data_IF_728289039460
#
_entry.id   IF_728289039460
#
_cell.length_a   1.000
_cell.length_b   1.000
_cell.length_c   1.000
_cell.angle_alpha   90.00
_cell.angle_beta   90.00
_cell.angle_gamma   90.00
#
_symmetry.space_group_name_H-M   'P 1'
#
loop_
_entity.id
_entity.type
_entity.pdbx_description
1 polymer ?
#
# COMPACT_ATOMS: atom_id res chain seq x y z
N UNK A 1 19.98 -31.63 -10.43
CA UNK A 1 20.45 -31.98 -8.98
C UNK A 1 18.71 -31.49 -8.30
N UNK A 2 17.76 -32.14 -8.17
CA UNK A 2 15.94 -31.50 -7.80
C UNK A 2 16.22 -31.23 -6.47
N UNK A 3 16.16 -29.91 -6.03
CA UNK A 3 15.90 -29.54 -4.66
C UNK A 3 14.16 -28.85 -5.27
N UNK A 4 13.41 -29.35 -5.30
CA UNK A 4 12.20 -29.10 -4.44
C UNK A 4 12.60 -28.15 -3.03
N UNK A 5 12.10 -26.54 -3.43
CA UNK A 5 12.10 -25.99 -1.81
C UNK A 5 10.94 -25.72 -1.92
N UNK A 6 9.52 -26.26 -1.62
CA UNK A 6 8.44 -26.04 -0.88
C UNK A 6 8.98 -25.13 0.36
N UNK A 7 8.74 -23.60 -0.11
CA UNK A 7 8.59 -22.61 0.85
C UNK A 7 7.79 -22.92 1.96
N UNK A 8 7.51 -23.55 3.17
CA UNK A 8 6.74 -24.16 3.56
C UNK A 8 5.17 -23.41 4.25
N UNK A 9 4.44 -22.79 3.28
CA UNK A 9 3.19 -21.81 3.49
C UNK A 9 2.78 -22.52 1.95
N UNK A 10 1.85 -23.25 2.13
CA UNK A 10 0.75 -23.94 1.61
C UNK A 10 -0.81 -23.15 1.23
N UNK A 11 -1.21 -22.27 0.52
CA UNK A 11 -2.70 -22.07 0.60
C UNK A 11 -3.51 -23.37 -0.02
N UNK A 12 -4.61 -23.60 0.63
CA UNK A 12 -5.56 -24.80 0.41
C UNK A 12 -7.12 -23.86 -0.04
N UNK A 13 -7.64 -24.01 -0.94
CA UNK A 13 -9.19 -23.19 -1.32
C UNK A 13 -9.82 -24.29 -2.25
N UNK A 14 -11.16 -23.87 -1.51
CA UNK A 14 -12.06 -24.68 -1.99
C UNK A 14 -12.85 -24.48 -3.36
N UNK A 15 -13.25 -25.58 -4.42
CA UNK A 15 -13.89 -25.28 -5.73
C UNK A 15 -13.24 -23.73 -6.69
N UNK A 16 -13.31 -24.07 -7.75
CA UNK A 16 -12.30 -23.51 -8.72
C UNK A 16 -13.84 -22.35 -9.26
N UNK A 17 -14.83 -22.93 -9.22
CA UNK A 17 -16.24 -22.57 -10.09
C UNK A 17 -16.78 -21.34 -9.22
N UNK A 18 -16.27 -21.42 -7.80
CA UNK A 18 -16.63 -20.62 -6.77
C UNK A 18 -15.79 -19.05 -6.38
N UNK A 19 -14.69 -19.25 -7.15
CA UNK A 19 -13.65 -18.28 -7.44
C UNK A 19 -13.87 -17.07 -8.21
N UNK A 20 -13.80 -16.03 -7.98
CA UNK A 20 -13.95 -15.22 -8.88
C UNK A 20 -12.31 -14.95 -9.90
N UNK A 21 -12.48 -14.57 -10.91
CA UNK A 21 -11.35 -14.54 -11.64
C UNK A 21 -9.98 -13.50 -11.08
N UNK A 22 -10.81 -12.36 -10.85
CA UNK A 22 -9.90 -11.27 -9.71
C UNK A 22 -8.69 -11.96 -8.90
N UNK A 23 -9.96 -13.14 -8.00
CA UNK A 23 -9.55 -13.87 -6.70
C UNK A 23 -8.05 -14.19 -7.42
N UNK A 24 -8.25 -15.38 -8.16
CA UNK A 24 -7.67 -16.27 -8.54
C UNK A 24 -6.27 -15.34 -9.49
N UNK A 25 -6.25 -14.09 -9.55
CA UNK A 25 -5.44 -13.41 -10.79
C UNK A 25 -4.36 -13.05 -8.97
N UNK A 26 -5.34 -12.53 -7.78
CA UNK A 26 -4.41 -12.22 -6.37
C UNK A 26 -3.81 -13.24 -5.76
N UNK A 27 -4.33 -14.29 -5.95
CA UNK A 27 -3.76 -15.61 -5.42
C UNK A 27 -2.25 -15.60 -6.01
N UNK A 28 -2.50 -15.80 -7.26
CA UNK A 28 -1.51 -16.15 -8.83
C UNK A 28 0.02 -14.95 -8.42
N UNK A 29 -0.45 -13.84 -7.80
CA UNK A 29 0.50 -12.95 -7.58
C UNK A 29 1.53 -12.72 -6.16
N UNK A 30 0.50 -13.20 -4.95
CA UNK A 30 1.07 -13.38 -4.28
C UNK A 30 2.04 -14.58 -4.33
N UNK A 31 3.03 -14.16 -3.71
CA UNK A 31 4.20 -15.42 -3.59
C UNK A 31 3.92 -16.95 -3.06
N UNK A 32 2.92 -17.24 -2.79
CA UNK A 32 2.12 -17.86 -2.05
C UNK A 32 1.89 -19.34 -2.70
N UNK A 33 2.17 -20.42 -2.75
CA UNK A 33 2.19 -21.81 -3.79
C UNK A 33 0.56 -22.24 -3.38
N UNK A 34 -0.60 -21.93 -4.05
CA UNK A 34 -1.75 -22.52 -3.56
C UNK A 34 -2.31 -23.83 -4.22
N UNK A 35 -3.42 -24.59 -3.79
CA UNK A 35 -3.81 -25.63 -4.15
C UNK A 35 -5.08 -24.97 -4.48
N UNK A 36 -6.38 -24.88 -5.74
CA UNK A 36 -7.46 -25.27 -5.83
C UNK A 36 -7.77 -26.36 -5.51
N UNK A 37 -8.41 -27.25 -4.62
CA UNK A 37 -9.45 -28.24 -4.25
C UNK A 37 -10.55 -28.69 -5.41
N UNK A 38 -10.28 -28.69 -6.90
CA UNK A 38 -11.32 -28.41 -7.44
C UNK A 38 -11.09 -29.97 -8.43
N UNK A 39 -9.94 -30.43 -8.41
CA UNK A 39 -9.57 -31.59 -9.04
C UNK A 39 -8.47 -32.59 -8.30
N UNK A 40 -8.86 -32.78 -6.83
CA UNK A 40 -8.39 -34.11 -6.12
C UNK A 40 -9.33 -34.12 -5.31
N UNK A 41 -10.36 -35.14 -5.26
CA UNK A 41 -10.95 -35.38 -4.33
C UNK A 41 -11.09 -35.27 -3.12
N UNK A 42 -12.28 -34.38 -2.66
CA UNK A 42 -11.84 -33.16 -1.50
C UNK A 42 -11.33 -34.72 -0.44
N UNK A 43 -12.16 -35.34 -0.67
CA UNK A 43 -12.35 -36.88 0.21
C UNK A 43 -10.89 -37.15 0.29
N UNK A 44 -9.66 -37.03 -0.31
CA UNK A 44 -8.44 -37.81 -0.18
C UNK A 44 -7.73 -36.80 0.89
N UNK A 45 -7.78 -35.55 1.08
CA UNK A 45 -7.05 -34.53 2.25
C UNK A 45 -8.12 -34.57 3.27
N UNK A 46 -9.22 -34.53 3.40
CA UNK A 46 -10.69 -34.56 4.56
C UNK A 46 -9.97 -35.81 4.99
N UNK A 47 -9.86 -37.40 4.31
CA UNK A 47 -9.70 -38.30 5.15
C UNK A 47 -8.48 -38.37 5.31
N UNK A 48 -7.08 -38.50 4.56
CA UNK A 48 -5.74 -38.56 5.05
C UNK A 48 -5.57 -37.55 6.04
N UNK A 49 -5.85 -36.11 5.98
CA UNK A 49 -5.99 -35.34 7.45
C UNK A 49 -6.81 -34.55 8.18
N UNK A 50 -7.93 -34.90 8.27
CA UNK A 50 -9.13 -34.94 8.91
C UNK A 50 -9.39 -33.13 8.62
N UNK A 51 -8.97 -32.77 7.81
CA UNK A 51 -9.69 -31.34 7.31
C UNK A 51 -11.04 -31.18 6.68
N UNK A 52 -11.52 -29.89 7.37
CA UNK A 52 -12.90 -29.53 6.28
C UNK A 52 -12.16 -28.41 6.11
N UNK A 53 -12.54 -27.98 4.17
CA UNK A 53 -12.40 -27.32 3.41
C UNK A 53 -13.62 -26.41 3.82
N UNK A 54 -12.73 -25.09 4.09
CA UNK A 54 -14.07 -23.85 3.82
C UNK A 54 -14.54 -23.86 2.23
N UNK A 55 -15.66 -23.51 1.81
CA UNK A 55 -15.97 -23.00 0.48
C UNK A 55 -16.29 -22.08 0.34
N UNK A 56 -15.65 -21.33 -0.27
CA UNK A 56 -15.46 -20.56 -1.63
C UNK A 56 -16.34 -19.66 -2.13
N UNK A 57 -17.20 -20.36 -2.03
CA UNK A 57 -18.90 -19.66 -2.83
C UNK A 57 -19.47 -17.96 -2.21
N UNK A 58 -19.06 -17.85 -1.23
CA UNK A 58 -19.63 -16.61 -0.51
C UNK A 58 -18.50 -15.80 0.38
N UNK A 59 -19.07 -14.81 0.55
CA UNK A 59 -18.32 -13.56 1.61
C UNK A 59 -18.30 -14.36 3.08
N UNK A 60 -17.39 -14.74 3.61
CA UNK A 60 -16.21 -13.79 3.73
C UNK A 60 -14.95 -14.43 2.64
N UNK A 61 -15.07 -14.94 2.08
CA UNK A 61 -14.09 -15.85 1.06
C UNK A 61 -13.14 -16.63 1.80
N UNK A 62 -13.30 -17.35 2.06
CA UNK A 62 -12.72 -18.20 3.47
C UNK A 62 -11.47 -19.00 2.65
N UNK A 63 -10.01 -19.00 3.37
CA UNK A 63 -8.85 -19.95 2.67
C UNK A 63 -8.42 -20.11 3.71
N UNK A 64 -7.08 -21.13 3.55
CA UNK A 64 -6.42 -21.86 5.07
C UNK A 64 -5.22 -21.77 4.09
N UNK A 65 -4.46 -21.41 5.25
CA UNK A 65 -2.60 -21.76 4.68
C UNK A 65 -2.20 -22.48 5.98
N UNK A 66 -1.67 -23.47 5.30
CA UNK A 66 -0.57 -24.67 5.99
C UNK A 66 0.84 -24.15 5.89
N UNK A 67 1.14 -24.18 7.23
CA UNK A 67 2.54 -23.57 7.32
C UNK A 67 3.21 -24.93 7.85
N UNK A 68 2.65 -25.92 8.14
CA UNK A 68 3.78 -27.12 7.81
C UNK A 68 2.22 -28.51 7.82
N UNK A 69 2.17 -29.08 6.99
CA UNK A 69 1.63 -29.89 6.12
C UNK A 69 1.47 -31.13 7.58
N UNK A 70 2.61 -31.70 7.77
CA UNK A 70 2.86 -32.94 8.67
C UNK A 70 2.75 -32.48 9.92
N UNK A 71 3.42 -31.47 10.67
CA UNK A 71 2.88 -30.46 11.90
C UNK A 71 1.48 -30.00 12.42
N UNK A 72 0.35 -30.15 11.00
CA UNK A 72 -0.79 -29.04 11.23
C UNK A 72 -0.82 -27.93 11.34
N UNK A 73 0.41 -27.12 10.88
CA UNK A 73 0.25 -26.15 11.60
C UNK A 73 -0.64 -25.30 10.74
N UNK A 74 -1.56 -24.65 11.02
CA UNK A 74 -3.09 -24.36 9.98
C UNK A 74 -3.48 -23.16 10.73
N UNK A 75 -3.57 -22.43 9.96
CA UNK A 75 -4.14 -20.90 9.83
C UNK A 75 -5.08 -20.49 9.00
N UNK A 76 -6.64 -20.21 9.48
CA UNK A 76 -7.31 -19.61 8.50
C UNK A 76 -7.81 -18.60 8.21
N UNK A 77 -8.31 -18.09 7.38
CA UNK A 77 -8.15 -16.46 6.89
C UNK A 77 -9.29 -16.23 5.88
N UNK A 78 -9.74 -15.03 6.04
CA UNK A 78 -10.86 -14.30 5.14
C UNK A 78 -9.97 -13.48 4.28
N UNK A 79 -10.62 -13.08 2.76
CA UNK A 79 -10.12 -12.52 1.73
C UNK A 79 -11.07 -11.00 2.21
N UNK A 80 -12.24 -11.17 3.30
CA UNK A 80 -12.86 -10.22 3.49
C UNK A 80 -12.16 -9.42 4.89
N UNK A 81 -11.75 -8.03 5.06
CA UNK A 81 -11.45 -7.61 6.02
C UNK A 81 -12.72 -7.66 7.38
N UNK A 82 -12.71 -7.35 8.04
CA UNK A 82 -13.15 -7.13 9.19
C UNK A 82 -13.69 -5.84 9.52
N UNK A 83 -15.28 -5.85 8.92
CA UNK A 83 -15.95 -4.14 8.90
C UNK A 83 -15.76 -3.72 9.83
N UNK A 84 -16.00 -4.17 11.45
CA UNK A 84 -15.59 -3.61 12.29
C UNK A 84 -14.27 -2.89 12.88
N UNK A 85 -13.20 -3.06 11.77
CA UNK A 85 -12.11 -2.23 11.54
C UNK A 85 -11.90 -1.27 11.28
N UNK A 86 -12.99 -0.77 10.67
CA UNK A 86 -13.68 0.16 9.54
C UNK A 86 -12.45 0.89 8.80
N UNK A 87 -11.19 -0.06 8.00
CA UNK A 87 -9.95 0.08 7.22
C UNK A 87 -10.66 0.84 6.45
N UNK A 88 -9.60 2.26 6.18
CA UNK A 88 -9.61 2.85 4.61
C UNK A 88 -8.06 2.13 4.21
N UNK A 89 -8.21 2.17 2.40
CA UNK A 89 -6.75 1.99 2.11
C UNK A 89 -6.92 3.55 1.25
N UNK A 90 -5.71 4.32 2.02
CA UNK A 90 -5.23 5.38 1.75
C UNK A 90 -4.42 5.87 0.44
N UNK A 91 -3.82 4.16 -0.04
CA UNK A 91 -2.53 4.77 -0.84
C UNK A 91 -3.57 3.95 -2.36
N UNK A 92 -3.61 4.26 -3.29
CA UNK A 92 -3.98 3.57 -4.70
C UNK A 92 -3.96 4.51 -5.97
N UNK A 93 -3.11 3.59 -6.59
CA UNK A 93 -2.91 4.21 -8.05
C UNK A 93 -3.97 3.75 -8.68
N UNK A 94 -3.97 4.33 -10.19
CA UNK A 94 -4.79 4.04 -11.43
C UNK A 94 -4.61 3.39 -12.78
N UNK A 95 -5.03 3.88 -13.39
CA UNK A 95 -4.57 3.62 -14.73
C UNK A 95 -3.61 4.55 -15.34
N UNK A 96 -3.57 5.86 -15.24
CA UNK A 96 -2.72 6.98 -14.88
C UNK A 96 -1.49 6.65 -14.86
N UNK A 97 -0.91 5.68 -13.42
CA UNK A 97 -0.03 5.82 -13.08
C UNK A 97 0.94 4.57 -14.14
N UNK A 98 2.40 5.21 -14.77
CA UNK A 98 3.01 4.33 -15.28
C UNK A 98 3.50 3.15 -15.18
N UNK A 99 3.36 2.58 -14.31
CA UNK A 99 3.89 1.25 -13.50
C UNK A 99 2.01 0.92 -13.35
N UNK A 100 1.19 1.37 -13.01
CA UNK A 100 0.35 0.30 -13.16
C UNK A 100 0.17 -0.48 -14.17
N UNK A 101 -0.54 -1.98 -13.78
CA UNK A 101 -0.60 -3.15 -14.18
C UNK A 101 -1.81 -3.51 -14.91
N UNK A 102 -2.80 -3.62 -14.25
CA UNK A 102 -3.97 -3.84 -14.61
C UNK A 102 -5.30 -2.43 -13.80
N UNK A 103 -4.89 -1.69 -13.44
CA UNK A 103 -6.11 -0.66 -12.62
C UNK A 103 -6.97 -0.21 -13.02
N UNK A 104 -7.98 0.22 -12.46
CA UNK A 104 -8.71 0.87 -13.04
C UNK A 104 -9.86 1.62 -11.69
N UNK A 105 -9.88 3.09 -11.96
CA UNK A 105 -10.90 3.47 -11.00
C UNK A 105 -11.99 2.83 -10.63
N UNK A 106 -12.81 2.19 -11.70
CA UNK A 106 -14.19 1.56 -11.40
C UNK A 106 -13.81 -0.04 -11.26
N UNK A 107 -12.73 -0.38 -11.66
CA UNK A 107 -12.16 -2.04 -10.67
C UNK A 107 -11.73 -1.65 -9.19
N UNK A 108 -10.79 -0.77 -8.67
CA UNK A 108 -10.75 -0.82 -7.75
C UNK A 108 -11.59 -0.38 -6.57
N UNK A 109 -12.57 0.68 -7.27
CA UNK A 109 -13.92 0.77 -6.15
C UNK A 109 -14.64 -0.48 -6.03
N UNK A 110 -14.75 -1.38 -6.65
CA UNK A 110 -15.64 -2.89 -7.10
C UNK A 110 -14.88 -3.67 -6.00
N UNK A 111 -13.13 -3.60 -5.99
CA UNK A 111 -12.80 -4.68 -5.21
C UNK A 111 -12.52 -3.92 -3.39
N UNK A 112 -12.54 -3.22 -3.62
CA UNK A 112 -12.34 -2.17 -2.70
C UNK A 112 -13.72 -2.62 -1.60
N UNK A 113 -15.04 -2.37 -2.01
CA UNK A 113 -16.10 -2.81 -1.73
C UNK A 113 -16.35 -4.36 -1.61
N UNK A 114 -15.51 -5.01 -2.17
CA UNK A 114 -15.83 -6.57 -2.17
C UNK A 114 -15.14 -7.08 -0.95
N UNK A 115 -13.79 -6.44 -0.73
CA UNK A 115 -13.05 -6.84 0.67
C UNK A 115 -13.23 -6.38 1.93
N UNK A 116 -14.50 -5.38 1.61
CA UNK A 116 -14.84 -4.84 2.88
C UNK A 116 -14.23 -3.78 3.57
N UNK A 117 -13.75 -2.81 2.91
CA UNK A 117 -13.22 -2.08 3.10
C UNK A 117 -13.96 -0.70 3.71
N UNK A 118 -13.82 0.50 4.44
CA UNK A 118 -14.84 1.46 4.71
C UNK A 118 -15.04 2.21 3.55
N UNK A 119 -13.34 2.72 2.97
CA UNK A 119 -13.75 3.53 1.99
C UNK A 119 -12.25 2.90 1.34
N UNK A 120 -12.01 4.17 0.38
CA UNK A 120 -10.44 4.26 -0.63
C UNK A 120 -9.94 5.56 -0.79
N UNK A 121 -8.99 5.89 -0.62
CA UNK A 121 -8.39 7.34 -1.39
C UNK A 121 -7.70 7.03 -2.50
N UNK A 122 -7.56 7.27 -3.73
CA UNK A 122 -7.00 7.40 -4.77
C UNK A 122 -6.22 7.98 -4.66
N UNK A 123 -4.99 7.73 -4.82
CA UNK A 123 -3.76 8.77 -4.54
C UNK A 123 -2.57 8.32 -5.78
N UNK A 124 -3.10 8.96 -7.02
CA UNK A 124 -1.75 9.37 -7.79
C UNK A 124 -0.98 9.90 -7.68
N UNK A 125 0.38 9.05 -8.16
CA UNK A 125 1.64 10.03 -8.63
C UNK A 125 1.28 10.86 -9.25
N UNK A 126 1.81 12.33 -8.43
CA UNK A 126 2.00 13.61 -9.26
C UNK A 126 2.73 13.78 -10.04
N UNK A 127 4.24 13.18 -10.49
CA UNK A 127 4.92 13.20 -11.49
C UNK A 127 4.57 13.08 -13.04
N UNK A 128 3.86 11.58 -12.45
CA UNK A 128 2.90 10.90 -14.07
C UNK A 128 2.02 11.72 -14.33
N UNK A 129 1.10 12.60 -13.83
CA UNK A 129 0.43 13.55 -13.83
C UNK A 129 0.78 14.42 -14.60
N UNK A 130 2.42 15.22 -14.86
CA UNK A 130 2.64 16.60 -15.20
C UNK A 130 3.87 16.07 -16.03
N UNK A 131 4.65 14.58 -15.75
CA UNK A 131 6.03 14.23 -17.04
C UNK A 131 5.26 12.90 -17.27
N UNK A 132 6.09 13.00 -19.06
CA UNK A 132 5.33 11.74 -19.68
C UNK A 132 6.70 10.42 -19.04
N UNK A 133 6.25 9.18 -19.59
CA UNK A 133 6.52 8.03 -19.13
C UNK A 133 8.15 7.80 -19.63
N UNK A 134 8.62 8.61 -20.40
CA UNK A 134 9.81 8.66 -21.21
C UNK A 134 10.86 9.45 -20.01
N UNK A 135 9.99 10.40 -19.33
CA UNK A 135 11.15 11.29 -18.39
C UNK A 135 10.43 11.92 -16.91
N UNK A 136 9.48 11.15 -16.48
CA UNK A 136 8.82 11.46 -15.27
C UNK A 136 10.18 10.92 -13.85
N UNK A 137 11.19 10.10 -14.36
CA UNK A 137 11.80 9.76 -13.74
C UNK A 137 13.24 10.41 -13.45
N UNK A 138 13.25 11.14 -14.59
CA UNK A 138 14.49 11.73 -14.97
C UNK A 138 15.23 12.75 -14.03
N UNK A 139 16.51 13.00 -13.82
CA UNK A 139 17.46 13.88 -12.70
C UNK A 139 16.49 14.93 -13.35
N UNK A 140 16.55 15.81 -14.42
CA UNK A 140 16.00 17.05 -14.79
C UNK A 140 14.74 17.24 -13.85
N UNK A 141 14.10 16.36 -13.74
CA UNK A 141 12.34 16.67 -13.16
C UNK A 141 12.59 17.33 -11.71
N UNK A 142 13.48 16.48 -10.85
CA UNK A 142 14.26 16.89 -9.68
C UNK A 142 15.33 18.06 -9.70
N UNK A 143 15.75 18.30 -10.25
CA UNK A 143 16.74 19.25 -10.41
C UNK A 143 16.11 20.70 -10.94
N UNK A 144 15.14 20.24 -11.60
CA UNK A 144 14.35 21.58 -12.41
C UNK A 144 12.74 22.00 -11.98
N UNK A 145 12.43 20.87 -11.19
CA UNK A 145 11.22 21.27 -10.78
C UNK A 145 9.93 20.64 -11.57
N UNK A 146 9.01 21.42 -11.06
CA UNK A 146 7.85 21.33 -12.24
C UNK A 146 7.76 22.21 -13.31
N UNK A 147 8.70 23.18 -12.97
CA UNK A 147 9.17 23.76 -14.50
C UNK A 147 9.83 23.45 -15.50
N UNK A 148 10.33 21.92 -15.03
CA UNK A 148 10.80 20.91 -16.53
C UNK A 148 9.47 20.43 -17.37
N UNK A 149 8.54 20.26 -16.79
CA UNK A 149 6.94 19.91 -17.55
C UNK A 149 6.72 20.65 -18.35
N UNK A 150 5.72 19.77 -19.47
CA UNK A 150 5.47 20.12 -20.63
C UNK A 150 3.52 20.31 -20.74
N UNK A 151 3.24 21.04 -21.04
CA UNK A 151 1.55 21.30 -20.89
C UNK A 151 0.85 20.15 -21.65
N UNK A 152 1.29 19.97 -22.89
CA UNK A 152 0.88 18.86 -24.09
C UNK A 152 1.47 17.44 -23.07
N UNK A 153 1.98 17.31 -22.14
CA UNK A 153 1.81 15.93 -20.85
C UNK A 153 1.25 15.88 -20.09
N UNK A 154 0.25 17.40 -19.63
CA UNK A 154 -0.43 17.15 -18.28
C UNK A 154 -1.52 15.77 -18.32
N UNK A 155 -1.85 15.19 -17.76
CA UNK A 155 -2.70 14.09 -16.85
C UNK A 155 -3.63 14.11 -16.08
N UNK A 156 -3.44 15.83 -15.37
CA UNK A 156 -4.18 16.25 -14.28
C UNK A 156 -5.63 16.27 -14.41
N UNK A 157 -5.58 16.79 -15.80
CA UNK A 157 -7.12 17.32 -16.01
C UNK A 157 -8.03 16.06 -16.09
N UNK A 158 -7.48 14.98 -16.63
CA UNK A 158 -7.62 13.31 -16.74
C UNK A 158 -8.33 13.15 -15.50
N UNK A 159 -7.44 12.99 -14.56
CA UNK A 159 -7.60 12.80 -13.20
C UNK A 159 -8.74 13.66 -12.20
N UNK A 160 -8.36 14.61 -12.83
CA UNK A 160 -9.84 15.61 -11.84
C UNK A 160 -11.09 15.47 -12.69
N UNK A 161 -11.13 14.51 -13.81
CA UNK A 161 -12.40 14.31 -13.86
C UNK A 161 -12.78 12.77 -13.48
N UNK A 162 -11.53 12.16 -13.60
CA UNK A 162 -11.81 10.84 -12.62
C UNK A 162 -12.51 11.66 -11.16
N UNK A 163 -11.96 12.00 -10.65
CA UNK A 163 -12.08 12.84 -9.03
C UNK A 163 -13.61 13.27 -8.88
N UNK A 164 -14.19 14.19 -10.39
CA UNK A 164 -15.55 14.45 -10.30
C UNK A 164 -16.70 13.37 -10.88
N UNK A 165 -15.79 12.49 -11.10
CA UNK A 165 -17.19 11.40 -11.56
C UNK A 165 -17.17 10.45 -10.59
N UNK A 166 -16.12 10.41 -10.27
CA UNK A 166 -16.29 8.86 -8.85
C UNK A 166 -16.21 9.55 -7.16
N UNK A 167 -15.86 10.40 -7.01
CA UNK A 167 -15.81 11.09 -5.66
C UNK A 167 -17.52 10.60 -4.81
N UNK A 168 -17.54 9.84 -3.57
CA UNK A 168 -18.60 9.63 -3.21
C UNK A 168 -18.09 9.70 -1.68
N UNK A 169 -19.17 8.84 -0.86
CA UNK A 169 -18.84 9.06 0.85
C UNK A 169 -17.87 7.50 0.85
N UNK A 170 -17.59 6.77 0.05
CA UNK A 170 -16.84 5.56 -0.39
C UNK A 170 -15.65 5.97 -0.57
N UNK A 171 -15.50 6.61 -1.49
CA UNK A 171 -13.90 7.31 -2.39
C UNK A 171 -13.95 8.63 -2.40
N UNK A 172 -12.63 8.98 -2.13
CA UNK A 172 -11.77 10.09 -1.90
C UNK A 172 -10.75 10.08 -3.02
N UNK A 173 -10.14 11.57 -3.33
CA UNK A 173 -8.94 11.49 -4.34
C UNK A 173 -8.06 12.50 -3.84
N UNK A 174 -7.17 12.03 -3.86
CA UNK A 174 -5.88 12.39 -3.20
C UNK A 174 -4.42 12.86 -4.37
N UNK A 175 -3.65 13.40 -3.86
CA UNK A 175 -2.13 13.13 -4.58
C UNK A 175 -1.16 12.06 -4.31
N UNK A 176 0.14 11.60 -4.61
CA UNK A 176 1.07 11.32 -3.79
C UNK A 176 2.43 12.04 -4.75
N UNK A 177 2.88 13.21 -3.42
CA UNK A 177 3.35 14.19 -4.08
C UNK A 177 5.13 13.97 -3.85
N UNK A 178 6.03 14.29 -4.33
CA UNK A 178 7.19 14.23 -4.25
C UNK A 178 7.98 15.93 -4.23
N UNK A 179 9.33 15.97 -3.73
CA UNK A 179 10.17 17.11 -3.79
C UNK A 179 10.83 16.95 -4.67
N UNK A 180 11.20 18.18 -5.30
CA UNK A 180 12.51 18.19 -5.89
C UNK A 180 14.21 18.67 -5.33
N UNK A 181 14.98 18.64 -5.67
CA UNK A 181 16.13 19.18 -4.69
C UNK A 181 16.31 20.09 -4.07
N UNK A 182 15.39 21.39 -4.79
CA UNK A 182 15.95 22.86 -3.64
C UNK A 182 14.62 22.12 -2.54
N UNK A 183 13.33 21.70 -2.91
CA UNK A 183 12.42 20.89 -1.47
C UNK A 183 10.90 22.03 -2.20
N UNK A 184 10.68 21.87 -3.48
CA UNK A 184 9.39 22.42 -4.06
C UNK A 184 8.60 21.20 -4.73
N UNK A 185 7.32 21.15 -4.32
CA UNK A 185 6.61 20.00 -4.59
C UNK A 185 6.27 19.84 -5.93
N UNK A 186 6.63 19.06 -6.56
CA UNK A 186 6.62 18.14 -7.98
C UNK A 186 4.70 18.30 -8.70
N UNK A 187 4.64 19.25 -8.19
CA UNK A 187 2.54 19.99 -8.64
C UNK A 187 2.40 20.87 -8.72
N UNK A 188 1.18 21.58 -9.57
CA UNK A 188 1.24 22.93 -9.87
C UNK A 188 0.61 23.20 -8.81
N UNK A 189 0.99 24.45 -7.79
CA UNK A 189 0.19 24.94 -6.92
C UNK A 189 -1.53 24.91 -7.14
N UNK A 190 -1.77 25.61 -8.10
CA UNK A 190 -3.39 25.89 -8.51
C UNK A 190 -3.69 24.29 -8.71
N UNK A 191 -3.00 23.20 -8.96
CA UNK A 191 -3.83 21.86 -8.60
C UNK A 191 -3.69 21.49 -7.87
N UNK A 192 -2.67 21.78 -6.69
CA UNK A 192 -2.77 20.55 -5.26
C UNK A 192 -4.25 21.30 -4.68
N UNK A 193 -4.29 22.61 -4.98
CA UNK A 193 -5.77 23.01 -4.11
C UNK A 193 -6.51 22.23 -4.55
N UNK A 194 -6.88 21.59 -5.23
CA UNK A 194 -8.46 20.04 -5.68
C UNK A 194 -8.45 19.10 -5.06
N UNK A 195 -7.13 19.10 -3.78
CA UNK A 195 -7.07 17.87 -3.19
C UNK A 195 -7.05 17.48 -2.24
N UNK A 196 -8.10 17.00 -1.00
CA UNK A 196 -8.01 17.33 0.65
C UNK A 196 -7.18 16.06 1.39
N UNK A 197 -6.57 15.11 0.39
CA UNK A 197 -5.50 14.45 1.48
C UNK A 197 -4.38 14.49 0.49
N UNK A 198 -3.18 14.88 0.70
CA UNK A 198 -1.66 15.09 0.24
C UNK A 198 -0.76 13.79 0.80
N UNK A 199 -0.47 13.09 0.22
CA UNK A 199 0.56 12.05 0.58
C UNK A 199 1.98 12.29 0.30
N UNK A 200 2.88 13.03 0.99
CA UNK A 200 4.34 13.41 0.50
C UNK A 200 4.79 12.15 1.10
N UNK A 201 6.22 12.34 -0.79
CA UNK A 201 6.85 10.76 -0.82
C UNK A 201 8.24 11.31 -1.20
N UNK A 202 9.37 10.70 -0.72
CA UNK A 202 10.63 10.55 -1.44
C UNK A 202 11.33 10.02 -2.16
N UNK A 203 10.69 10.06 -3.20
CA UNK A 203 11.13 9.34 -4.16
C UNK A 203 12.57 9.09 -4.83
N UNK A 204 13.26 10.03 -4.59
CA UNK A 204 14.81 10.77 -5.12
C UNK A 204 15.57 10.88 -4.04
N UNK A 205 16.47 10.81 -3.61
CA UNK A 205 17.56 11.60 -2.67
C UNK A 205 18.97 11.70 -3.83
N UNK A 206 19.18 13.57 -3.52
CA UNK A 206 20.42 13.86 -3.86
C UNK A 206 21.65 12.68 -3.36
N UNK A 207 21.68 12.57 -2.20
CA UNK A 207 22.54 11.88 -1.23
C UNK A 207 21.97 11.11 -0.58
N UNK A 208 21.95 9.57 -0.83
CA UNK A 208 21.24 8.34 -0.26
C UNK A 208 22.30 8.15 1.19
N UNK A 209 22.24 8.90 2.33
CA UNK A 209 22.49 8.94 3.32
C UNK A 209 21.58 9.63 4.45
N UNK A 210 21.83 8.99 6.02
CA UNK A 210 20.63 9.44 6.77
C UNK A 210 20.48 11.03 6.81
N UNK A 211 21.66 11.97 6.76
CA UNK A 211 21.96 13.04 6.81
C UNK A 211 21.12 14.16 5.69
N UNK A 212 21.27 13.48 4.24
CA UNK A 212 20.58 13.44 3.37
C UNK A 212 19.05 13.33 3.68
N UNK A 213 18.55 12.43 3.62
CA UNK A 213 17.35 11.93 3.95
C UNK A 213 16.58 12.89 4.81
N UNK A 214 17.08 12.72 6.04
CA UNK A 214 16.37 13.88 7.09
C UNK A 214 16.41 15.46 6.35
N UNK A 215 17.69 15.82 5.83
CA UNK A 215 17.53 17.05 5.19
C UNK A 215 15.85 17.44 4.14
N UNK A 216 16.39 16.54 3.58
CA UNK A 216 15.07 16.35 2.20
C UNK A 216 13.43 15.49 2.96
N UNK A 217 13.49 15.05 4.24
CA UNK A 217 12.45 14.76 4.90
C UNK A 217 11.89 16.25 5.67
N UNK A 218 12.69 16.84 5.92
CA UNK A 218 12.68 18.37 6.78
C UNK A 218 12.05 19.37 5.63
N UNK A 219 12.63 19.31 4.98
CA UNK A 219 11.61 20.30 3.33
C UNK A 219 10.35 19.87 3.28
N UNK A 220 10.58 18.18 2.73
CA UNK A 220 9.02 17.90 2.37
C UNK A 220 8.15 17.97 3.46
N UNK A 221 7.94 17.99 4.57
CA UNK A 221 7.41 18.44 6.00
C UNK A 221 6.97 19.86 6.58
N UNK A 222 7.68 20.68 5.72
CA UNK A 222 7.53 22.37 5.82
C UNK A 222 6.01 22.19 4.58
N UNK A 223 5.66 21.58 3.92
CA UNK A 223 4.28 21.73 2.86
C UNK A 223 3.56 20.84 3.93
N UNK A 224 1.92 21.30 3.51
CA UNK A 224 0.95 20.32 4.78
C UNK A 224 0.83 19.51 4.26
N UNK A 225 1.37 18.06 4.43
CA UNK A 225 0.71 16.89 4.17
C UNK A 225 0.78 16.10 4.91
N UNK A 226 -0.63 15.34 4.69
CA UNK A 226 -1.39 14.49 5.57
C UNK A 226 -0.39 13.39 6.50
N UNK A 227 0.29 12.65 5.43
CA UNK A 227 0.73 11.37 5.89
C UNK A 227 2.08 11.36 4.99
N UNK A 228 2.97 10.86 5.41
CA UNK A 228 4.49 10.57 4.79
C UNK A 228 4.29 8.71 4.19
N UNK A 229 4.36 8.82 2.92
CA UNK A 229 4.13 7.74 2.20
C UNK A 229 5.54 7.25 2.59
N UNK A 230 5.56 5.54 2.61
CA UNK A 230 6.80 4.32 2.45
C UNK A 230 8.00 5.26 2.91
N UNK A 231 8.44 5.50 3.89
CA UNK A 231 9.12 6.56 4.60
C UNK A 231 10.79 5.85 4.13
N UNK A 232 11.03 4.93 4.49
CA UNK A 232 12.40 4.30 4.17
C UNK A 232 12.48 3.27 3.06
N UNK A 233 11.64 3.40 1.99
CA UNK A 233 11.40 2.88 0.92
C UNK A 233 12.86 3.32 -0.18
N UNK A 234 12.84 4.19 0.05
CA UNK A 234 14.41 5.13 -1.16
C UNK A 234 15.56 4.33 -0.78
N UNK A 235 15.99 3.75 0.43
CA UNK A 235 17.18 3.34 0.98
C UNK A 235 17.29 1.47 0.24
N UNK A 236 16.04 0.82 0.38
CA UNK A 236 15.54 -0.87 -0.64
C UNK A 236 15.73 -0.50 -1.63
N UNK A 237 15.43 0.55 -2.46
CA UNK A 237 15.17 1.11 -4.12
C UNK A 237 16.89 1.66 -4.18
N UNK A 238 17.61 1.76 -3.60
CA UNK A 238 18.54 2.50 -3.66
C UNK A 238 20.12 1.22 -3.55
N UNK A 239 19.84 -0.24 -3.10
CA UNK A 239 20.13 -0.64 -2.62
C UNK A 239 21.32 -0.90 -0.94
N UNK A 240 20.68 -0.01 -0.21
CA UNK A 240 21.39 0.60 0.91
C UNK A 240 20.54 -0.16 1.75
N UNK A 241 21.08 -0.99 3.09
CA UNK A 241 20.18 -1.33 4.45
C UNK A 241 19.56 0.39 5.03
N UNK A 242 18.38 0.55 5.84
CA UNK A 242 18.00 1.25 6.10
C UNK A 242 18.40 1.89 7.66
N UNK A 243 19.08 2.54 7.78
CA UNK A 243 19.98 3.26 8.61
C UNK A 243 19.10 3.27 10.48
N UNK A 244 19.19 2.44 10.96
CA UNK A 244 18.39 2.96 12.50
C UNK A 244 18.04 3.92 13.29
N UNK A 245 19.25 4.53 13.41
CA UNK A 245 19.37 5.59 13.83
C UNK A 245 18.64 6.70 12.92
N UNK A 246 18.20 6.80 12.32
CA UNK A 246 16.98 7.49 11.26
C UNK A 246 15.27 7.49 12.56
N UNK A 247 15.07 6.34 13.19
CA UNK A 247 13.38 5.70 13.19
C UNK A 247 13.22 6.80 14.36
N UNK A 248 13.72 7.08 15.18
CA UNK A 248 13.64 8.10 15.77
C UNK A 248 13.27 9.38 15.91
N UNK A 249 14.69 10.07 15.07
CA UNK A 249 14.32 11.75 14.51
C UNK A 249 12.97 11.79 13.55
N UNK A 250 12.83 10.70 12.83
CA UNK A 250 12.02 10.48 11.84
C UNK A 250 10.45 10.65 12.50
N UNK A 251 10.36 9.81 13.84
CA UNK A 251 9.27 9.78 14.24
C UNK A 251 9.04 10.90 14.84
N UNK A 252 9.74 11.83 15.49
CA UNK A 252 10.07 13.23 16.21
C UNK A 252 9.51 14.03 15.19
N UNK A 253 10.00 14.32 14.05
CA UNK A 253 9.80 15.29 12.67
C UNK A 253 8.11 14.72 12.54
N UNK A 254 7.80 13.81 12.01
CA UNK A 254 6.24 13.46 12.24
C UNK A 254 5.11 13.66 12.94
N UNK A 255 6.15 13.91 14.35
CA UNK A 255 5.11 13.90 15.65
C UNK A 255 4.96 16.02 15.54
N UNK A 256 5.90 16.66 15.37
CA UNK A 256 6.30 18.20 15.28
C UNK A 256 5.08 18.29 14.11
N UNK A 257 5.36 18.00 13.30
CA UNK A 257 4.52 18.50 12.05
C UNK A 257 3.01 18.19 11.61
N UNK A 258 2.59 16.99 12.38
CA UNK A 258 1.38 16.44 12.70
C UNK A 258 0.98 15.54 11.69
N UNK A 259 1.93 14.91 10.68
CA UNK A 259 2.42 14.25 9.55
C UNK A 259 2.35 12.67 10.36
N UNK A 260 1.16 12.01 9.84
CA UNK A 260 1.05 10.19 10.15
C UNK A 260 2.33 9.77 9.01
N UNK A 261 2.58 8.65 9.17
CA UNK A 261 3.29 7.47 9.15
C UNK A 261 2.79 6.28 8.34
N UNK A 262 3.21 6.41 6.89
CA UNK A 262 2.13 5.31 6.15
C UNK A 262 3.19 3.98 6.70
N UNK A 263 1.97 2.79 6.79
CA UNK A 263 2.18 1.36 6.83
C UNK A 263 2.30 1.09 5.06
N UNK A 264 3.21 0.54 4.76
CA UNK A 264 3.04 0.11 3.08
C UNK A 264 4.12 -0.87 2.87
N UNK A 265 3.86 -1.69 2.49
CA UNK A 265 4.42 -3.14 1.98
C UNK A 265 4.65 -3.49 0.61
N UNK A 266 4.33 -2.61 -0.63
CA UNK A 266 4.91 -2.63 -1.88
C UNK A 266 6.05 -2.62 -2.00
N UNK A 267 7.09 -2.96 -2.52
CA UNK A 267 8.40 -3.27 -2.99
C UNK A 267 9.26 -2.33 -1.76
N UNK A 268 8.68 -2.70 -0.46
CA UNK A 268 9.25 -1.95 0.87
C UNK A 268 9.04 -3.25 2.04
N UNK A 269 9.77 -2.74 3.18
CA UNK A 269 9.72 -3.85 4.46
C UNK A 269 9.77 -2.58 5.69
N UNK A 270 8.63 -2.13 6.11
CA UNK A 270 8.46 -0.80 6.92
C UNK A 270 9.13 -1.27 8.28
N UNK A 271 9.89 -1.08 8.82
CA UNK A 271 10.86 -1.66 9.95
C UNK A 271 9.73 -1.22 10.98
N UNK A 272 10.06 -2.37 11.87
CA UNK A 272 9.29 -3.06 13.25
C UNK A 272 9.89 -1.77 14.45
N UNK A 273 11.03 -1.50 14.45
CA UNK A 273 11.73 -0.30 15.32
C UNK A 273 11.00 0.72 15.07
N UNK A 274 10.76 1.24 14.00
CA UNK A 274 10.28 2.38 13.69
C UNK A 274 8.90 2.54 13.97
N UNK A 275 7.96 1.80 13.88
CA UNK A 275 6.70 1.84 13.98
C UNK A 275 6.50 2.10 15.63
N UNK A 276 7.48 0.94 16.35
CA UNK A 276 7.68 1.11 17.47
C UNK A 276 7.34 2.64 17.97
N UNK A 277 8.73 3.55 17.79
CA UNK A 277 8.93 4.93 17.63
C UNK A 277 7.79 5.90 17.53
N UNK A 278 7.19 5.51 16.69
CA UNK A 278 5.75 5.89 16.11
C UNK A 278 4.75 5.96 17.25
N UNK A 279 4.52 4.80 17.68
CA UNK A 279 3.61 4.46 18.97
C UNK A 279 4.08 5.37 20.07
N UNK A 280 5.03 5.32 20.20
CA UNK A 280 5.81 5.71 22.17
C UNK A 280 5.19 7.20 21.72
N UNK A 281 5.49 7.57 20.66
CA UNK A 281 5.54 9.29 20.27
C UNK A 281 3.82 9.62 20.04
N UNK A 282 3.19 8.72 19.87
CA UNK A 282 1.75 8.89 19.22
C UNK A 282 1.41 9.80 17.67
N UNK A 283 2.50 9.39 17.28
CA UNK A 283 2.15 9.49 15.96
C UNK A 283 1.37 8.23 14.93
N UNK A 284 0.40 9.00 14.33
CA UNK A 284 -1.01 8.63 13.65
C UNK A 284 -0.31 7.62 12.35
N UNK A 285 -0.94 6.29 12.19
CA UNK A 285 -0.66 5.72 10.89
C UNK A 285 -1.49 5.90 9.72
N UNK A 286 -1.02 5.75 8.65
CA UNK A 286 -1.99 5.54 7.68
C UNK A 286 -1.62 3.86 6.80
N UNK A 287 -2.95 3.43 6.49
CA UNK A 287 -2.52 2.06 5.72
C UNK A 287 -3.31 2.53 3.99
N UNK A 288 -1.59 1.90 3.52
CA UNK A 288 -2.39 1.97 1.73
C UNK A 288 -1.51 1.10 1.35
N UNK A 289 -2.19 0.25 0.51
CA UNK A 289 -1.78 -0.83 -0.19
C UNK A 289 -0.66 -0.33 -1.35
N UNK A 290 -0.53 0.83 -1.28
CA UNK A 290 0.34 1.72 -2.46
C UNK A 290 0.35 0.45 -4.15
N UNK A 291 -1.45 0.27 -4.47
CA UNK A 291 -1.97 -0.68 -5.21
C UNK A 291 -1.26 -0.57 -6.81
N UNK A 292 -0.02 -1.01 -7.41
CA UNK A 292 -0.11 -0.76 -8.58
C UNK A 292 -0.98 -1.89 -9.55
N UNK A 293 -1.26 -3.39 -8.70
CA UNK A 293 -1.77 -4.22 -9.27
C UNK A 293 -3.35 -4.20 -8.31
N UNK A 294 -4.45 -4.58 -9.09
CA UNK A 294 -5.68 -4.96 -8.29
C UNK A 294 -5.37 -6.13 -7.17
N UNK A 295 -4.34 -7.04 -7.53
CA UNK A 295 -4.00 -7.71 -6.41
C UNK A 295 -4.16 -7.06 -5.17
N UNK A 296 -3.45 -6.31 -4.70
CA UNK A 296 -2.42 -5.51 -3.73
C UNK A 296 -3.72 -4.88 -2.57
N UNK A 297 -4.85 -4.31 -3.64
CA UNK A 297 -5.90 -3.20 -2.91
C UNK A 297 -6.58 -4.25 -1.93
N UNK A 298 -6.10 -2.99 -0.54
CA UNK A 298 -6.85 -3.60 1.02
C UNK A 298 -6.34 -5.00 1.90
N UNK A 299 -5.11 -5.28 1.30
CA UNK A 299 -4.23 -6.76 2.16
C UNK A 299 -3.50 -5.82 2.94
N UNK A 300 -4.03 -5.90 4.22
CA UNK A 300 -3.81 -5.23 5.34
C UNK A 300 -3.67 -6.16 6.35
N UNK A 301 -3.03 -7.70 5.67
CA UNK A 301 -2.90 -8.43 6.53
C UNK A 301 -1.42 -8.30 7.47
N UNK A 302 -0.05 -7.74 6.94
CA UNK A 302 0.94 -7.60 7.07
C UNK A 302 1.07 -6.38 7.88
N UNK A 303 0.41 -4.92 7.49
CA UNK A 303 0.02 -4.09 8.25
C UNK A 303 -0.20 -4.26 9.87
N UNK A 304 -1.47 -5.23 9.89
CA UNK A 304 -2.12 -5.51 11.41
C UNK A 304 -0.73 -6.23 11.83
N UNK A 305 -0.11 -7.35 11.03
CA UNK A 305 0.87 -8.12 12.40
C UNK A 305 2.20 -7.45 12.23
N UNK A 306 2.53 -6.65 11.58
CA UNK A 306 3.61 -5.54 11.76
C UNK A 306 3.20 -4.67 12.83
N UNK A 307 1.91 -4.05 13.55
CA UNK A 307 1.17 -3.53 15.05
C UNK A 307 1.50 -4.74 15.43
N UNK A 308 1.18 -5.45 15.44
CA UNK A 308 1.17 -6.86 16.39
C UNK A 308 2.60 -7.11 17.10
N UNK A 309 3.68 -6.99 16.24
CA UNK A 309 4.97 -7.41 16.18
C UNK A 309 5.42 -6.01 16.97
N UNK A 310 5.45 -4.79 16.59
CA UNK A 310 5.75 -3.58 17.50
C UNK A 310 4.99 -3.83 18.59
N UNK A 311 4.19 -4.43 19.58
CA UNK A 311 3.50 -4.87 20.42
C UNK A 311 1.99 -4.18 20.73
N UNK A 312 1.13 -3.66 19.64
CA UNK A 312 -0.06 -3.24 19.98
C UNK A 312 -1.08 -3.97 19.53
N UNK A 313 -1.85 -3.95 20.41
CA UNK A 313 -3.37 -4.90 20.53
C UNK A 313 -4.19 -4.07 20.74
N UNK A 314 -3.96 -2.46 20.97
CA UNK A 314 -5.18 -1.62 21.21
C UNK A 314 -6.43 -1.64 20.08
N UNK A 315 -7.54 -0.55 20.60
CA UNK A 315 -8.63 -0.34 19.30
C UNK A 315 -7.55 0.40 17.76
N UNK A 316 -7.87 0.19 16.97
CA UNK A 316 -7.39 0.41 15.73
C UNK A 316 -7.31 2.09 15.54
N UNK A 317 -8.28 2.37 15.45
CA UNK A 317 -9.08 3.86 15.97
C UNK A 317 -8.71 5.00 16.53
N UNK A 318 -7.37 4.54 17.58
CA UNK A 318 -6.72 5.43 18.72
C UNK A 318 -5.28 5.67 17.80
N UNK A 319 -5.14 5.03 16.81
CA UNK A 319 -4.08 5.17 16.21
C UNK A 319 -3.75 5.59 14.78
N UNK A 320 -4.88 5.26 14.45
CA UNK A 320 -5.08 5.44 12.61
C UNK A 320 -5.28 6.98 12.83
N UNK A 321 -4.88 7.50 11.77
CA UNK A 321 -4.57 8.71 11.06
C UNK A 321 -6.59 8.82 10.13
N UNK A 322 -6.94 9.48 10.23
CA UNK A 322 -8.57 10.12 9.84
C UNK A 322 -8.07 11.87 10.42
N UNK A 323 -8.84 12.32 8.91
CA UNK A 323 -9.19 13.60 8.87
C UNK A 323 -9.89 14.30 10.11
N UNK A 324 -9.68 15.03 10.34
CA UNK A 324 -10.16 15.59 11.37
C UNK A 324 -11.31 17.25 10.63
N UNK A 325 -12.34 16.25 10.68
CA UNK A 325 -13.70 17.24 9.99
C UNK A 325 -14.16 17.99 11.15
#
# INVERSE_FOLDING_TARGET
MKKSIFNDLLIIIGDKDELSSNIIEILNRSALEYIIVSNIRESIYENLYGFQFPKFSSSPYPYIVVDDLVARKIKRYNLIIDKELELWDNHIHTQLAYCSENMSVEKNIKLAKLFGLKGIRITEHADHLYFNSSNYSDIECYTKGISYSFKEDYRIKEFLEYKKKFSDDFVEFGVEVGIDFNGELLIDPEDLQHFDYILGAIHVLKECTANGFISTLEKLLKHDIDVLAHPFRIFKRSGVAVPNQLFKPVAKLLKEYNTAAEINFHTNEPPVDFIKECLSLGVKFSFGSDSHNLAEIGDFSYQLNLLKEAGFFGDLKEIMWSKIT
#
